data_IF_830888792252
#
_entry.id   IF_830888792252
#
_cell.length_a   1.000
_cell.length_b   1.000
_cell.length_c   1.000
_cell.angle_alpha   90.00
_cell.angle_beta   90.00
_cell.angle_gamma   90.00
#
_symmetry.space_group_name_H-M   'P 1'
#
loop_
_entity.id
_entity.type
_entity.pdbx_description
1 polymer ?
#
# COMPACT_ATOMS: atom_id res chain seq x y z
N UNK A 1 24.25 -4.74 19.94
CA UNK A 1 24.08 -4.00 18.27
C UNK A 1 23.22 -2.92 18.42
N UNK A 2 23.57 -1.38 18.27
CA UNK A 2 23.01 -0.23 18.20
C UNK A 2 22.15 -0.17 17.21
N UNK A 3 21.08 -0.37 17.02
CA UNK A 3 20.40 0.27 15.33
C UNK A 3 20.77 1.42 16.10
N UNK A 4 21.77 2.20 15.14
CA UNK A 4 22.01 3.87 15.51
C UNK A 4 20.95 4.42 15.52
N UNK A 5 21.32 5.83 15.77
CA UNK A 5 20.17 7.28 16.21
C UNK A 5 19.43 7.22 15.23
N UNK A 6 17.62 6.17 15.39
CA UNK A 6 16.38 6.76 14.43
C UNK A 6 16.72 7.75 14.22
N UNK A 7 16.63 8.36 12.85
CA UNK A 7 15.89 9.52 12.48
C UNK A 7 14.65 9.83 12.14
N UNK A 8 14.16 8.77 11.56
CA UNK A 8 12.33 8.26 11.29
C UNK A 8 11.77 7.23 11.06
N UNK A 9 10.48 7.41 11.40
CA UNK A 9 10.26 5.94 11.45
C UNK A 9 8.59 6.12 10.09
N UNK A 10 8.39 5.04 9.20
CA UNK A 10 7.15 5.59 8.24
C UNK A 10 6.23 4.08 8.03
N UNK A 11 5.24 4.25 7.90
CA UNK A 11 5.09 3.08 7.86
C UNK A 11 3.83 3.02 6.25
N UNK A 12 4.03 1.69 5.59
CA UNK A 12 3.97 1.80 3.84
C UNK A 12 2.84 0.60 3.91
N UNK A 13 1.47 1.19 3.07
CA UNK A 13 0.59 0.35 2.75
C UNK A 13 0.60 0.06 1.37
N UNK A 14 0.35 -1.35 0.89
CA UNK A 14 0.02 -1.53 -0.42
C UNK A 14 -1.13 -2.28 -0.45
N UNK A 15 -2.36 -2.28 -1.39
CA UNK A 15 -3.31 -2.38 -1.24
C UNK A 15 -3.74 -3.18 -2.71
N UNK A 16 -4.35 -3.99 -3.14
CA UNK A 16 -5.09 -4.74 -4.28
C UNK A 16 -6.14 -5.07 -4.26
N UNK A 17 -7.06 -4.85 -5.35
CA UNK A 17 -8.84 -5.49 -4.74
C UNK A 17 -8.97 -6.55 -6.59
N UNK A 18 -9.29 -7.66 -5.94
CA UNK A 18 -9.18 -8.35 -7.59
C UNK A 18 -10.96 -8.93 -7.26
N UNK A 19 -11.00 -9.59 -8.52
CA UNK A 19 -12.49 -10.19 -8.56
C UNK A 19 -12.77 -10.82 -7.07
N UNK A 20 -11.57 -11.26 -6.53
CA UNK A 20 -11.83 -12.67 -5.71
C UNK A 20 -11.54 -12.36 -4.55
N UNK A 21 -11.27 -11.41 -3.68
CA UNK A 21 -10.41 -10.64 -2.63
C UNK A 21 -9.94 -9.07 -2.89
N UNK A 22 -9.77 -8.35 -1.47
CA UNK A 22 -9.38 -7.30 -1.39
C UNK A 22 -7.81 -7.53 -0.44
N UNK A 23 -6.89 -7.27 -0.78
CA UNK A 23 -5.38 -7.26 0.01
C UNK A 23 -4.74 -6.50 0.65
N UNK A 24 -4.30 -6.15 1.31
CA UNK A 24 -3.22 -5.14 1.77
C UNK A 24 -1.65 -5.62 2.85
N UNK A 25 -0.83 -4.81 2.08
CA UNK A 25 0.48 -5.32 2.28
C UNK A 25 0.79 -4.40 3.27
N UNK A 26 1.79 -4.61 4.38
CA UNK A 26 1.88 -2.95 5.70
C UNK A 26 3.93 -3.39 5.65
N UNK A 27 4.27 -2.81 5.26
CA UNK A 27 5.97 -2.20 5.58
C UNK A 27 6.20 -1.36 6.54
N UNK A 28 7.37 -1.77 7.31
CA UNK A 28 7.59 -0.57 8.84
C UNK A 28 9.08 -0.25 8.03
N UNK A 29 8.81 1.12 7.94
CA UNK A 29 10.48 1.63 7.37
C UNK A 29 10.68 2.16 8.64
N UNK A 30 12.31 2.06 9.22
CA UNK A 30 13.22 2.86 9.35
C UNK A 30 14.33 3.47 8.61
N UNK A 31 14.59 4.83 9.29
CA UNK A 31 15.36 6.00 8.65
C UNK A 31 16.26 5.94 10.02
N UNK A 32 17.98 5.24 9.99
CA UNK A 32 18.92 5.27 10.26
C UNK A 32 20.01 6.49 10.21
N UNK A 33 20.84 6.97 10.55
CA UNK A 33 21.97 8.03 10.17
C UNK A 33 22.58 7.17 9.43
N UNK A 34 22.77 5.67 9.22
CA UNK A 34 23.58 4.90 8.66
C UNK A 34 22.80 3.81 7.21
N UNK A 35 21.36 3.74 7.35
CA UNK A 35 20.93 2.95 6.52
C UNK A 35 19.67 2.59 6.93
N UNK A 36 18.82 2.99 5.76
CA UNK A 36 16.81 2.30 5.47
C UNK A 36 16.48 1.00 5.97
N UNK A 37 16.03 0.38 6.94
CA UNK A 37 16.05 -0.84 7.41
C UNK A 37 14.27 -0.90 6.95
N UNK A 38 13.43 -2.03 6.17
CA UNK A 38 12.33 -2.33 6.03
C UNK A 38 12.17 -3.10 6.08
N UNK A 39 10.82 -3.75 6.68
CA UNK A 39 10.66 -5.15 7.39
C UNK A 39 8.90 -4.79 7.38
N UNK A 40 8.54 -6.38 6.98
CA UNK A 40 7.31 -6.65 6.76
C UNK A 40 6.59 -7.04 8.44
N UNK A 41 5.74 -6.14 8.26
CA UNK A 41 4.45 -6.55 9.74
C UNK A 41 3.70 -7.41 9.50
N UNK A 42 2.31 -7.37 8.14
CA UNK A 42 1.24 -7.60 7.83
C UNK A 42 0.85 -7.86 6.93
N UNK A 43 0.25 -8.92 6.32
CA UNK A 43 -0.47 -9.34 5.00
C UNK A 43 -1.88 -9.56 5.69
N UNK A 44 -3.25 -8.71 4.91
CA UNK A 44 -4.53 -9.14 5.23
C UNK A 44 -4.77 -9.71 3.52
N UNK A 45 -5.64 -11.04 3.80
CA UNK A 45 -6.44 -11.14 2.69
C UNK A 45 -7.78 -11.24 3.33
N UNK A 46 -8.47 -10.93 2.66
CA UNK A 46 -10.06 -11.06 2.54
C UNK A 46 -10.67 -10.97 1.59
N UNK A 47 -11.59 -12.51 1.11
CA UNK A 47 -12.33 -12.80 0.19
C UNK A 47 -13.62 -11.58 0.01
N UNK A 48 -13.98 -11.47 -1.14
CA UNK A 48 -14.33 -10.08 -1.42
C UNK A 48 -15.95 -10.48 -1.24
N UNK A 49 -16.68 -11.23 -0.09
CA UNK A 49 -18.04 -10.55 0.39
C UNK A 49 -18.05 -9.33 1.14
N UNK A 50 -18.47 -8.62 0.25
CA UNK A 50 -19.21 -6.77 1.00
C UNK A 50 -19.47 -6.77 1.61
N UNK A 51 -18.46 -6.10 3.01
CA UNK A 51 -19.40 -5.28 4.05
C UNK A 51 -18.08 -4.58 4.30
N UNK A 52 -17.93 -3.19 5.00
CA UNK A 52 -17.15 -2.12 4.87
C UNK A 52 -15.75 -2.58 5.48
N UNK A 53 -14.49 -2.18 5.07
CA UNK A 53 -13.25 -2.10 6.21
C UNK A 53 -12.82 -0.62 6.19
N UNK A 54 -12.22 -0.31 7.85
CA UNK A 54 -11.90 0.57 8.22
C UNK A 54 -9.90 0.78 7.63
N UNK A 55 -9.68 1.77 6.99
CA UNK A 55 -8.11 1.74 6.91
C UNK A 55 -7.38 2.36 8.06
N UNK A 56 -6.64 2.27 8.62
CA UNK A 56 -6.02 3.28 9.90
C UNK A 56 -5.04 4.22 8.98
N UNK A 57 -4.90 5.43 9.59
CA UNK A 57 -4.26 6.54 9.59
C UNK A 57 -2.62 5.93 9.26
N UNK A 58 -2.39 6.09 7.91
CA UNK A 58 -1.00 5.59 7.27
C UNK A 58 -0.52 6.73 6.75
N UNK A 59 0.79 6.85 6.74
CA UNK A 59 1.59 8.09 5.93
C UNK A 59 2.11 8.03 4.66
N UNK A 60 2.02 6.36 3.84
CA UNK A 60 2.21 6.58 2.48
C UNK A 60 1.04 4.55 2.48
N UNK A 61 0.40 5.29 1.17
CA UNK A 61 -0.78 4.53 0.53
C UNK A 61 -0.25 4.38 -0.82
N UNK A 62 -0.09 3.02 -1.42
CA UNK A 62 -0.12 2.52 -2.94
C UNK A 62 -1.50 1.57 -3.18
N UNK A 63 -1.31 1.93 -4.52
CA UNK A 63 -2.57 1.20 -5.55
C UNK A 63 -2.04 0.44 -6.79
N UNK A 64 -2.55 -0.27 -7.36
CA UNK A 64 -1.39 -0.79 -9.08
C UNK A 64 -3.00 0.00 -9.89
N UNK A 65 -4.55 0.47 -9.32
CA UNK A 65 -5.65 0.88 -10.00
C UNK A 65 -5.02 2.29 -10.74
N UNK A 66 -4.53 2.77 -11.65
CA UNK A 66 -4.90 3.97 -12.41
C UNK A 66 -6.36 4.65 -12.05
N UNK A 67 -7.46 3.82 -12.64
CA UNK A 67 -8.34 4.35 -11.96
C UNK A 67 -9.27 5.07 -10.72
N UNK A 68 -8.43 4.37 -9.78
CA UNK A 68 -8.61 4.70 -8.27
C UNK A 68 -7.62 6.03 -8.41
N UNK A 69 -6.49 5.98 -8.78
CA UNK A 69 -5.76 6.81 -8.44
C UNK A 69 -6.01 8.55 -9.37
N UNK A 70 -6.81 7.79 -10.62
CA UNK A 70 -7.56 9.35 -11.00
C UNK A 70 -8.79 9.91 -10.60
N UNK A 71 -9.60 9.04 -10.54
CA UNK A 71 -10.49 9.38 -9.18
C UNK A 71 -10.29 10.09 -8.11
N UNK A 72 -9.47 9.41 -7.92
CA UNK A 72 -8.60 11.02 -6.01
C UNK A 72 -8.18 11.51 -6.62
N UNK A 73 -7.71 11.88 -7.27
CA UNK A 73 -6.71 13.39 -7.79
C UNK A 73 -7.64 14.70 -8.32
N UNK A 74 -8.54 14.01 -9.18
CA UNK A 74 -9.92 14.40 -10.15
C UNK A 74 -10.42 15.08 -9.13
N UNK A 75 -11.21 16.52 -9.18
CA UNK A 75 -12.15 17.06 -9.05
C UNK A 75 -13.68 16.91 -9.76
N UNK A 76 -13.77 15.72 -10.42
CA UNK A 76 -15.02 15.53 -11.53
C UNK A 76 -16.23 14.88 -10.94
N UNK A 77 -17.04 15.35 -10.94
CA UNK A 77 -18.50 14.89 -10.79
C UNK A 77 -18.67 13.55 -10.85
N UNK A 78 -18.22 12.61 -9.85
CA UNK A 78 -18.68 11.01 -10.49
C UNK A 78 -20.31 10.85 -9.61
N UNK A 79 -20.42 9.64 -10.55
CA UNK A 79 -22.15 9.29 -10.75
C UNK A 79 -21.75 8.67 -8.96
N UNK A 80 -22.65 8.32 -8.29
CA UNK A 80 -23.49 7.81 -7.19
C UNK A 80 -22.22 6.95 -6.73
N UNK A 81 -21.80 5.68 -6.80
CA UNK A 81 -21.35 4.84 -6.59
C UNK A 81 -19.61 5.29 -6.20
N UNK A 82 -18.86 5.66 -7.21
CA UNK A 82 -17.84 6.18 -7.35
C UNK A 82 -17.35 7.38 -6.35
N UNK A 83 -18.60 8.43 -6.28
CA UNK A 83 -18.82 9.24 -5.37
C UNK A 83 -18.54 9.27 -4.42
N UNK A 84 -19.46 8.12 -3.30
CA UNK A 84 -19.21 7.80 -2.01
C UNK A 84 -18.11 7.30 -2.03
N UNK A 85 -17.74 6.05 -2.79
CA UNK A 85 -16.22 5.19 -2.32
C UNK A 85 -14.99 6.54 -2.13
N UNK A 86 -14.84 7.41 -2.86
CA UNK A 86 -13.73 8.59 -3.17
C UNK A 86 -13.70 8.98 -1.85
N UNK A 87 -15.40 9.85 -1.12
CA UNK A 87 -15.30 10.06 0.10
C UNK A 87 -15.46 9.37 1.39
N UNK A 88 -15.55 8.23 0.96
CA UNK A 88 -15.36 6.82 1.95
C UNK A 88 -13.52 6.79 2.06
N UNK A 89 -12.72 6.59 1.23
CA UNK A 89 -11.70 7.39 1.06
C UNK A 89 -11.29 8.37 1.58
N UNK A 90 -11.89 9.57 1.76
CA UNK A 90 -11.28 10.89 2.15
C UNK A 90 -12.11 11.03 3.53
N UNK A 91 -12.76 10.21 4.27
CA UNK A 91 -12.71 9.92 5.38
C UNK A 91 -11.81 9.98 6.66
N UNK A 92 -10.87 8.93 5.61
CA UNK A 92 -9.45 8.01 6.21
C UNK A 92 -8.23 8.45 5.99
N UNK A 93 -8.38 9.12 4.60
CA UNK A 93 -6.95 9.85 4.19
C UNK A 93 -7.02 11.16 3.01
N UNK A 94 -6.06 11.39 2.76
CA UNK A 94 -6.14 12.74 1.88
C UNK A 94 -5.64 11.63 0.55
N UNK A 95 -6.07 12.11 -1.08
CA UNK A 95 -5.80 11.95 -2.25
C UNK A 95 -4.08 12.00 -2.36
N UNK A 96 -3.26 12.95 -1.75
CA UNK A 96 -2.09 13.25 -1.60
C UNK A 96 -0.95 11.87 -0.72
N UNK A 97 -1.90 11.23 -0.21
CA UNK A 97 -0.75 10.11 0.45
C UNK A 97 -1.04 8.76 -0.47
N UNK A 98 -1.91 8.93 -1.34
CA UNK A 98 -1.91 8.23 -2.33
C UNK A 98 -1.04 7.91 -3.68
N UNK A 99 -0.45 6.71 -3.63
CA UNK A 99 0.82 6.85 -5.25
C UNK A 99 -0.02 5.44 -5.99
N UNK A 100 0.57 5.58 -7.24
CA UNK A 100 0.73 4.62 -7.89
C UNK A 100 1.77 3.66 -7.91
N UNK A 101 1.46 2.31 -7.73
CA UNK A 101 2.45 1.30 -8.24
C UNK A 101 2.26 0.01 -9.39
N UNK A 102 3.22 0.21 -10.22
CA UNK A 102 2.81 -0.76 -10.90
C UNK A 102 2.81 -2.23 -10.45
N UNK A 103 1.74 -2.53 -11.07
CA UNK A 103 0.91 -4.69 -10.14
C UNK A 103 2.02 -5.39 -9.99
N UNK A 104 3.05 -5.53 -11.08
CA UNK A 104 4.14 -6.42 -10.63
C UNK A 104 5.07 -5.89 -9.40
N UNK A 105 5.27 -4.62 -9.17
CA UNK A 105 5.53 -3.88 -8.20
C UNK A 105 5.02 -4.15 -6.94
N UNK A 106 3.79 -4.32 -6.58
CA UNK A 106 2.27 -3.81 -5.60
C UNK A 106 2.34 -5.04 -4.87
N UNK A 107 2.96 -5.67 -3.95
CA UNK A 107 3.30 -7.20 -2.56
C UNK A 107 1.69 -7.47 -2.25
N UNK A 108 0.91 -6.46 -2.45
CA UNK A 108 -0.45 -6.85 -2.52
C UNK A 108 -1.05 -7.91 -3.50
N UNK A 109 -0.71 -7.35 -4.44
CA UNK A 109 -1.39 -8.02 -5.91
C UNK A 109 -1.10 -9.60 -5.63
N UNK A 110 0.04 -10.27 -5.07
CA UNK A 110 0.35 -11.81 -5.01
C UNK A 110 -0.41 -12.35 -4.21
N UNK A 111 -0.95 -11.47 -2.87
CA UNK A 111 -1.75 -11.90 -2.53
C UNK A 111 -2.86 -12.33 -2.81
N UNK A 112 -3.56 -11.22 -4.14
CA UNK A 112 -4.82 -10.94 -4.53
C UNK A 112 -4.74 -12.76 -5.05
N UNK A 113 -4.06 -12.65 -5.97
CA UNK A 113 -4.00 -14.02 -6.53
C UNK A 113 -3.63 -15.33 -5.53
N UNK A 114 -4.09 -15.55 -4.07
CA UNK A 114 -3.63 -16.88 -3.82
C UNK A 114 -2.35 -17.13 -3.57
N UNK A 115 -1.27 -16.43 -3.74
CA UNK A 115 -0.45 -16.90 -3.56
C UNK A 115 0.18 -17.55 -2.24
N UNK A 116 0.37 -18.12 -1.85
CA UNK A 116 1.59 -18.94 -0.53
C UNK A 116 2.36 -17.90 -0.08
N UNK A 117 2.07 -17.36 1.30
CA UNK A 117 3.11 -16.56 2.03
C UNK A 117 4.55 -17.55 1.91
N UNK A 118 5.71 -17.23 0.78
CA UNK A 118 6.92 -17.94 0.73
C UNK A 118 7.67 -16.93 0.71
N UNK A 119 8.45 -16.87 2.00
CA UNK A 119 9.77 -15.71 2.12
C UNK A 119 10.80 -16.61 1.36
N UNK A 120 11.08 -17.10 0.25
CA UNK A 120 11.96 -17.47 -0.70
C UNK A 120 12.11 -16.27 -1.33
N UNK A 121 13.87 -16.50 -1.75
CA UNK A 121 14.46 -15.51 -2.16
C UNK A 121 14.19 -14.85 -3.90
N UNK A 122 13.00 -15.35 -4.08
CA UNK A 122 11.96 -14.99 -5.74
C UNK A 122 11.54 -13.95 -5.14
N UNK A 123 12.41 -12.79 -4.91
CA UNK A 123 11.96 -11.20 -4.59
C UNK A 123 10.62 -10.58 -4.97
N UNK A 124 9.36 -10.80 -4.91
CA UNK A 124 8.26 -10.36 -5.28
C UNK A 124 7.47 -10.22 -4.24
N UNK A 125 8.36 -10.70 -2.94
CA UNK A 125 7.65 -10.14 -1.91
C UNK A 125 8.23 -9.08 -0.75
N UNK A 126 9.37 -8.57 -1.95
CA UNK A 126 10.43 -7.74 -1.31
C UNK A 126 9.70 -6.45 -1.04
N UNK A 127 9.79 -5.54 -0.11
CA UNK A 127 9.72 -3.70 -0.71
C UNK A 127 9.86 -3.44 -1.84
N UNK A 128 9.45 -2.24 -2.74
CA UNK A 128 10.04 -1.82 -3.87
C UNK A 128 11.25 -1.23 -3.84
N UNK A 129 11.98 -0.97 -4.41
CA UNK A 129 13.16 -0.48 -4.44
C UNK A 129 13.21 1.26 -3.94
N UNK A 130 12.04 1.67 -4.43
CA UNK A 130 12.07 3.36 -4.30
C UNK A 130 11.89 3.19 -2.63
N UNK A 131 11.53 2.28 -2.26
CA UNK A 131 11.06 2.45 -1.05
C UNK A 131 12.64 2.24 0.25
N UNK A 132 13.37 1.40 -0.27
CA UNK A 132 14.33 1.39 0.51
C UNK A 132 15.54 2.65 -0.18
N UNK A 133 15.22 3.22 -0.95
CA UNK A 133 16.27 4.63 -1.24
C UNK A 133 15.28 5.32 -1.76
N UNK A 134 14.74 6.19 -1.05
CA UNK A 134 13.21 7.29 -1.63
C UNK A 134 13.86 8.45 -2.24
N UNK A 135 15.20 8.44 -3.05
CA UNK A 135 16.43 10.00 -3.77
C UNK A 135 15.98 8.82 -4.97
N UNK A 136 15.43 8.08 -5.41
CA UNK A 136 14.93 7.43 -7.14
C UNK A 136 13.25 8.31 -7.10
N UNK A 137 12.93 8.82 -6.66
CA UNK A 137 11.36 9.22 -6.97
C UNK A 137 11.15 10.39 -7.82
#
# INVERSE_FOLDING_TARGET
MGFGDISFWSLHVFCNVSLHAYTTVIFLRCETNEKNLINFVAARLRVALLKGITIPDLELMATDSTAAISWMRSNDAWGTFVGNRVKEIYAFSRADQWSYVPSLSNPADLLSRGSPLQFSKSDRWSAPDWLKDPGDR
#
